data_IF_007287501167
#
_entry.id   IF_007287501167
#
_cell.length_a   1.000
_cell.length_b   1.000
_cell.length_c   1.000
_cell.angle_alpha   90.00
_cell.angle_beta   90.00
_cell.angle_gamma   90.00
#
_symmetry.space_group_name_H-M   'P 1'
#
loop_
_entity.id
_entity.type
_entity.pdbx_description
1 polymer ?
#
# COMPACT_ATOMS: atom_id res chain seq x y z
N UNK A 1 37.64 25.44 -16.71
CA UNK A 1 37.04 26.28 -17.33
C UNK A 1 36.13 25.99 -16.03
N UNK A 2 35.33 26.82 -14.70
CA UNK A 2 34.83 26.33 -13.99
C UNK A 2 33.88 27.02 -13.77
N UNK A 3 32.34 26.53 -13.83
CA UNK A 3 30.92 26.85 -13.99
C UNK A 3 31.03 26.87 -12.74
N UNK A 4 31.03 28.76 -11.95
CA UNK A 4 30.46 28.72 -10.19
C UNK A 4 28.77 28.82 -10.66
N UNK A 5 28.30 27.86 -10.30
CA UNK A 5 26.88 27.91 -9.69
C UNK A 5 26.46 29.00 -8.51
N UNK A 6 26.39 30.46 -8.85
CA UNK A 6 26.02 30.84 -7.24
C UNK A 6 24.69 31.01 -6.72
N UNK A 7 24.64 30.11 -6.30
CA UNK A 7 23.17 29.81 -5.92
C UNK A 7 22.30 31.22 -5.06
N UNK A 8 21.59 31.63 -6.09
CA UNK A 8 21.08 33.28 -5.10
C UNK A 8 20.18 32.47 -4.14
N UNK A 9 20.59 33.25 -2.94
CA UNK A 9 19.68 32.72 -1.75
C UNK A 9 18.86 33.97 -1.57
N UNK A 10 17.71 33.55 -2.08
CA UNK A 10 16.51 34.15 -2.48
C UNK A 10 16.13 33.80 -0.67
N UNK A 11 15.70 34.59 -0.01
CA UNK A 11 15.19 34.62 1.22
C UNK A 11 14.17 33.72 0.90
N UNK A 12 13.73 32.52 1.18
CA UNK A 12 12.28 31.96 1.53
C UNK A 12 11.31 32.61 2.28
N UNK A 13 10.21 33.46 2.03
CA UNK A 13 9.56 33.77 2.30
C UNK A 13 8.73 32.69 2.45
N UNK A 14 8.74 32.16 4.62
CA UNK A 14 8.12 31.85 5.01
C UNK A 14 6.51 32.10 4.90
N UNK A 15 6.13 31.96 3.74
CA UNK A 15 4.70 31.95 3.82
C UNK A 15 3.77 31.50 4.70
N UNK A 16 3.68 32.42 5.76
CA UNK A 16 3.16 31.41 7.03
C UNK A 16 2.28 30.52 6.64
N UNK A 17 2.29 28.89 6.81
CA UNK A 17 1.47 27.71 6.35
C UNK A 17 -0.11 28.30 7.18
N UNK A 18 -1.06 28.58 6.53
CA UNK A 18 -1.92 29.25 7.14
C UNK A 18 -2.64 27.87 7.90
N UNK A 19 -2.43 27.90 9.49
CA UNK A 19 -2.83 27.55 10.54
C UNK A 19 -4.10 26.57 9.90
N UNK A 20 -4.49 25.72 8.74
CA UNK A 20 -5.75 25.29 8.72
C UNK A 20 -6.46 24.72 9.67
N UNK A 21 -7.38 25.72 10.64
CA UNK A 21 -8.44 24.91 11.33
C UNK A 21 -8.68 23.67 11.00
N UNK A 22 -8.06 23.06 11.76
CA UNK A 22 -8.68 21.10 11.52
C UNK A 22 -10.39 21.29 12.03
N UNK A 23 -11.19 22.57 11.59
CA UNK A 23 -12.46 22.74 11.80
C UNK A 23 -13.02 21.95 10.71
N UNK A 24 -13.80 20.75 10.78
CA UNK A 24 -14.38 19.78 9.67
C UNK A 24 -14.01 18.99 8.70
N UNK A 25 -12.96 18.15 8.78
CA UNK A 25 -12.89 17.26 7.59
C UNK A 25 -14.29 16.95 7.03
N UNK A 26 -14.20 17.25 5.56
CA UNK A 26 -15.67 17.28 4.92
C UNK A 26 -15.91 15.85 5.16
N UNK A 27 -17.29 15.87 5.57
CA UNK A 27 -17.94 14.33 5.64
C UNK A 27 -17.44 13.30 4.63
N UNK A 28 -17.36 13.90 3.12
CA UNK A 28 -16.66 12.94 2.21
C UNK A 28 -15.20 12.06 2.76
N UNK A 29 -14.44 12.83 3.33
CA UNK A 29 -12.69 12.28 3.71
C UNK A 29 -12.89 11.71 4.76
N UNK A 30 -13.77 11.13 5.58
CA UNK A 30 -13.91 10.04 6.34
C UNK A 30 -13.74 8.99 6.11
N UNK A 31 -14.73 8.27 5.29
CA UNK A 31 -14.83 6.82 4.27
C UNK A 31 -13.15 6.52 3.84
N UNK A 32 -12.64 7.48 3.77
CA UNK A 32 -11.07 7.59 2.88
C UNK A 32 -9.89 7.02 4.23
N UNK A 33 -10.21 7.59 5.19
CA UNK A 33 -9.74 7.59 6.15
C UNK A 33 -9.67 6.06 7.14
N UNK A 34 -11.14 6.29 7.22
CA UNK A 34 -11.35 4.91 7.91
C UNK A 34 -10.78 3.77 7.31
N UNK A 35 -10.84 3.45 5.63
CA UNK A 35 -10.46 2.51 4.99
C UNK A 35 -8.69 2.55 5.09
N UNK A 36 -8.35 3.63 4.82
CA UNK A 36 -6.81 3.61 4.84
C UNK A 36 -6.42 2.58 6.49
N UNK A 37 -7.12 2.91 7.65
CA UNK A 37 -6.38 2.63 8.54
C UNK A 37 -6.81 1.28 8.79
N UNK A 38 -8.03 0.69 8.51
CA UNK A 38 -8.29 -0.94 8.90
C UNK A 38 -7.57 -1.15 7.83
N UNK A 39 -7.32 -0.96 6.21
CA UNK A 39 -6.37 -1.42 5.73
C UNK A 39 -4.72 -1.78 5.72
N UNK A 40 -4.28 -0.68 6.60
CA UNK A 40 -3.09 -0.84 7.32
C UNK A 40 -2.68 -1.48 8.89
N UNK A 41 -4.10 -1.63 9.59
CA UNK A 41 -4.22 -2.36 10.98
C UNK A 41 -4.05 -3.84 10.60
N UNK A 42 -4.79 -4.24 9.31
CA UNK A 42 -4.97 -5.24 8.47
C UNK A 42 -3.42 -6.32 7.81
N UNK A 43 -2.96 -4.86 7.27
CA UNK A 43 -1.46 -5.07 6.78
C UNK A 43 -0.28 -5.09 7.95
N UNK A 44 -0.44 -4.44 8.94
CA UNK A 44 0.81 -4.76 10.29
C UNK A 44 0.25 -5.94 10.69
N UNK A 45 -0.87 -6.69 10.93
CA UNK A 45 -1.08 -8.18 11.39
C UNK A 45 -0.94 -8.91 10.74
N UNK A 46 -0.96 -9.16 9.39
CA UNK A 46 -0.34 -10.06 8.54
C UNK A 46 1.27 -9.60 8.40
N UNK A 47 2.26 -8.33 8.66
CA UNK A 47 3.51 -8.71 8.25
C UNK A 47 4.38 -9.19 10.02
N UNK A 48 3.43 -9.24 10.92
CA UNK A 48 3.94 -9.20 12.35
C UNK A 48 3.36 -10.94 12.18
N UNK A 49 2.44 -11.12 11.92
CA UNK A 49 2.22 -12.81 11.93
C UNK A 49 2.84 -13.66 11.01
N UNK A 50 3.63 -13.17 10.02
CA UNK A 50 4.33 -14.17 8.97
C UNK A 50 5.11 -14.40 9.56
N UNK A 51 6.00 -14.58 10.63
CA UNK A 51 7.35 -15.32 10.94
C UNK A 51 6.97 -16.51 11.78
N UNK A 52 5.69 -15.97 12.68
CA UNK A 52 4.90 -17.15 13.12
C UNK A 52 4.06 -18.46 12.53
N UNK A 53 3.72 -17.71 11.49
CA UNK A 53 2.67 -18.65 10.54
C UNK A 53 3.90 -19.43 9.73
N UNK A 54 4.80 -19.14 9.06
CA UNK A 54 5.80 -19.85 8.71
C UNK A 54 6.58 -20.89 9.65
N UNK A 55 7.11 -20.39 11.00
CA UNK A 55 7.44 -21.20 11.89
C UNK A 55 6.86 -22.45 12.10
N UNK A 56 5.43 -21.99 12.39
CA UNK A 56 4.35 -22.84 12.89
C UNK A 56 3.62 -24.31 11.61
N UNK A 57 4.14 -24.11 10.34
CA UNK A 57 3.20 -24.47 9.01
C UNK A 57 4.35 -25.27 8.34
N UNK A 58 5.82 -24.26 8.42
CA UNK A 58 7.08 -25.31 7.65
C UNK A 58 8.24 -25.38 8.80
N UNK A 59 7.79 -25.74 9.67
CA UNK A 59 9.22 -26.04 10.91
C UNK A 59 10.19 -27.30 10.25
N UNK A 60 10.19 -27.83 8.90
CA UNK A 60 11.41 -28.30 8.74
C UNK A 60 12.15 -27.67 7.64
N UNK A 61 12.39 -26.40 7.58
CA UNK A 61 13.08 -25.62 6.59
C UNK A 61 14.23 -24.95 7.92
N UNK A 62 15.15 -25.51 7.14
CA UNK A 62 16.40 -24.80 7.41
C UNK A 62 16.92 -23.64 7.47
N UNK A 63 16.12 -22.67 7.15
CA UNK A 63 16.28 -21.12 7.04
C UNK A 63 15.06 -20.16 6.78
N UNK A 64 14.38 -20.47 7.92
CA UNK A 64 13.04 -19.69 8.15
C UNK A 64 13.57 -17.74 8.00
N UNK A 65 14.44 -17.07 8.25
CA UNK A 65 14.96 -16.27 8.52
C UNK A 65 14.83 -15.89 6.71
N UNK A 66 15.90 -16.60 5.81
CA UNK A 66 15.69 -16.17 4.80
C UNK A 66 14.35 -16.33 3.89
N UNK A 67 13.75 -17.23 3.92
CA UNK A 67 12.02 -17.39 3.89
C UNK A 67 11.11 -16.38 3.85
N UNK A 68 11.39 -15.55 5.27
CA UNK A 68 10.81 -14.30 5.59
C UNK A 68 11.21 -13.11 5.13
N UNK A 69 12.43 -13.23 4.39
CA UNK A 69 13.03 -12.42 4.08
C UNK A 69 12.76 -12.31 2.32
N UNK A 70 12.72 -13.36 1.93
CA UNK A 70 12.14 -13.47 0.64
C UNK A 70 10.78 -12.93 0.39
N UNK A 71 9.52 -13.84 1.30
CA UNK A 71 8.09 -13.33 1.46
C UNK A 71 8.29 -11.52 1.16
N UNK A 72 9.16 -10.39 2.19
CA UNK A 72 8.95 -9.62 1.89
C UNK A 72 9.44 -8.68 0.64
N UNK A 73 10.34 -9.03 -0.15
CA UNK A 73 11.22 -9.36 -1.30
C UNK A 73 9.92 -9.09 -1.95
N UNK A 74 9.24 -10.41 -1.82
CA UNK A 74 8.54 -10.69 -3.03
C UNK A 74 7.17 -10.15 -2.62
N UNK A 75 6.57 -9.57 -1.76
CA UNK A 75 5.72 -8.76 -1.50
C UNK A 75 5.92 -7.30 -2.30
N UNK A 76 6.96 -6.85 -1.83
CA UNK A 76 7.38 -5.70 -2.71
C UNK A 76 7.40 -5.24 -3.83
N UNK A 77 8.13 -6.30 -4.71
CA UNK A 77 8.33 -6.61 -5.84
C UNK A 77 6.61 -6.24 -6.52
N UNK A 78 6.11 -7.17 -5.92
CA UNK A 78 4.88 -7.73 -6.72
C UNK A 78 3.35 -6.11 -6.45
N UNK A 79 3.95 -5.55 -5.03
CA UNK A 79 3.55 -4.00 -4.72
C UNK A 79 4.21 -3.23 -5.91
N UNK A 80 5.10 -2.79 -5.85
CA UNK A 80 5.43 -2.13 -6.94
C UNK A 80 4.64 -2.18 -8.37
N UNK A 81 4.89 -3.32 -9.24
CA UNK A 81 4.31 -3.75 -10.15
C UNK A 81 3.42 -3.62 -10.37
N UNK A 82 2.75 -3.80 -9.91
CA UNK A 82 1.10 -3.79 -10.00
C UNK A 82 0.65 -2.15 -9.42
N UNK A 83 1.41 -1.80 -8.61
CA UNK A 83 1.18 -0.34 -8.72
C UNK A 83 1.44 0.65 -9.84
N UNK A 84 2.58 0.07 -10.69
CA UNK A 84 2.87 0.88 -11.82
C UNK A 84 1.84 0.13 -12.92
N UNK A 85 1.46 -0.55 -12.95
CA UNK A 85 0.74 -1.30 -14.09
C UNK A 85 -0.63 -1.14 -14.33
N UNK A 86 -1.32 -1.04 -12.85
CA UNK A 86 -2.82 -0.07 -13.05
C UNK A 86 -2.62 1.47 -12.80
N UNK A 87 -1.74 2.01 -12.45
CA UNK A 87 -1.90 3.24 -12.53
C UNK A 87 -1.44 4.01 -14.33
N UNK A 88 -0.50 3.20 -14.70
CA UNK A 88 0.05 3.75 -16.25
C UNK A 88 -0.65 3.12 -16.91
N UNK A 89 -1.23 1.97 -16.98
CA UNK A 89 -2.43 1.10 -18.49
C UNK A 89 -3.36 1.04 -17.83
N UNK A 90 -4.38 0.87 -17.12
CA UNK A 90 -5.46 0.98 -16.98
C UNK A 90 -6.03 2.41 -16.26
N UNK A 91 -6.85 3.42 -17.68
CA UNK A 91 -7.46 4.16 -16.73
C UNK A 91 -8.47 4.24 -16.70
N UNK A 92 -8.26 3.28 -15.41
CA UNK A 92 -9.77 3.20 -14.45
C UNK A 92 -9.81 4.02 -13.31
N UNK A 93 -11.33 4.32 -13.21
CA UNK A 93 -12.30 5.07 -12.05
C UNK A 93 -11.34 4.04 -11.01
N UNK A 94 -11.00 5.44 -9.84
CA UNK A 94 -10.70 5.04 -8.66
C UNK A 94 -11.15 4.50 -7.89
N UNK A 95 -12.58 3.93 -7.69
CA UNK A 95 -13.72 3.31 -7.06
C UNK A 95 -13.37 1.48 -7.70
N UNK A 96 -13.25 1.73 -8.91
CA UNK A 96 -13.13 0.44 -9.50
C UNK A 96 -12.11 -0.06 -9.22
N UNK A 97 -10.97 0.95 -9.18
CA UNK A 97 -9.75 -0.08 -8.77
C UNK A 97 -9.60 -0.56 -6.92
N UNK A 98 -10.31 0.17 -6.20
CA UNK A 98 -10.27 0.12 -4.77
C UNK A 98 -11.18 -1.29 -4.81
N UNK A 99 -12.14 -1.15 -5.39
CA UNK A 99 -13.27 -2.94 -5.36
C UNK A 99 -12.53 -3.74 -5.70
N UNK A 100 -11.64 -3.43 -7.04
CA UNK A 100 -10.65 -4.95 -7.13
C UNK A 100 -9.90 -5.09 -6.69
N UNK A 101 -9.19 -4.11 -6.40
CA UNK A 101 -7.84 -4.22 -5.15
C UNK A 101 -8.36 -5.45 -3.95
N UNK A 102 -9.72 -4.55 -3.43
CA UNK A 102 -10.38 -5.52 -1.86
C UNK A 102 -10.60 -6.96 -2.07
N UNK A 103 -11.57 -6.98 -3.39
CA UNK A 103 -11.54 -8.51 -3.82
C UNK A 103 -10.47 -9.77 -3.80
N UNK A 104 -9.09 -8.81 -4.79
CA UNK A 104 -8.25 -9.40 -4.55
C UNK A 104 -7.36 -9.53 -3.51
N UNK A 105 -6.97 -9.39 -1.92
CA UNK A 105 -7.06 -9.12 -0.74
C UNK A 105 -7.61 -10.23 -0.05
N UNK A 106 -8.94 -9.62 -0.40
CA UNK A 106 -9.79 -11.25 -0.05
C UNK A 106 -9.50 -12.28 -0.20
N UNK A 107 -9.50 -12.72 -1.80
CA UNK A 107 -9.05 -13.65 -1.89
C UNK A 107 -7.51 -14.48 -1.18
N UNK A 108 -6.63 -13.29 -1.58
CA UNK A 108 -5.34 -13.46 -0.89
C UNK A 108 -5.34 -14.07 0.03
N UNK A 109 -6.26 -13.36 1.28
CA UNK A 109 -6.40 -14.12 2.88
C UNK A 109 -6.53 -15.54 3.00
N UNK A 110 -7.59 -15.26 1.91
CA UNK A 110 -8.59 -16.89 2.06
C UNK A 110 -7.37 -17.98 1.23
N UNK A 111 -6.68 -17.50 0.21
CA UNK A 111 -5.50 -18.78 -0.02
C UNK A 111 -4.41 -18.77 0.73
N UNK A 112 -4.21 -17.77 1.53
CA UNK A 112 -3.25 -18.13 2.59
C UNK A 112 -3.83 -18.68 4.11
N UNK A 113 -4.94 -18.66 4.00
CA UNK A 113 -5.82 -19.15 5.16
C UNK A 113 -5.80 -20.80 5.12
N UNK A 114 -5.56 -21.16 3.89
CA UNK A 114 -5.73 -22.84 3.60
C UNK A 114 -4.61 -23.68 3.14
N UNK A 115 -3.00 -22.41 2.90
CA UNK A 115 -2.33 -23.13 2.36
C UNK A 115 -1.41 -24.02 3.15
N UNK A 116 -1.77 -25.17 2.49
CA UNK A 116 -0.65 -26.10 2.87
C UNK A 116 0.97 -26.70 2.40
N UNK A 117 1.20 -25.22 1.21
CA UNK A 117 2.42 -25.93 0.60
C UNK A 117 2.99 -23.89 0.64
N UNK A 118 4.48 -24.16 0.61
CA UNK A 118 5.26 -22.85 0.19
C UNK A 118 4.68 -22.48 -1.31
N UNK A 119 4.28 -23.29 -2.17
CA UNK A 119 3.97 -22.35 -3.93
C UNK A 119 2.82 -21.86 -3.21
N UNK A 120 1.80 -22.58 -2.24
CA UNK A 120 0.42 -21.67 -2.54
C UNK A 120 0.93 -20.35 -1.35
N UNK A 121 1.48 -20.49 -0.69
CA UNK A 121 1.81 -19.30 0.45
C UNK A 121 2.18 -18.14 -0.59
N UNK A 122 3.20 -18.19 -1.48
CA UNK A 122 3.90 -17.05 -2.23
C UNK A 122 2.85 -17.14 -3.20
N UNK A 123 2.39 -17.49 -4.03
CA UNK A 123 0.96 -17.19 -4.51
C UNK A 123 0.17 -16.37 -4.06
N UNK A 124 -0.39 -16.65 -2.73
CA UNK A 124 -0.95 -15.27 -1.84
C UNK A 124 -0.28 -14.30 -1.79
N UNK A 125 0.68 -14.32 -1.47
CA UNK A 125 1.72 -13.04 -0.93
C UNK A 125 1.84 -11.64 -2.34
N UNK A 126 2.10 -12.72 -3.48
CA UNK A 126 2.02 -11.98 -5.15
C UNK A 126 0.91 -11.31 -4.79
N UNK A 127 -0.34 -12.25 -4.79
CA UNK A 127 -1.77 -11.80 -5.13
C UNK A 127 -1.95 -10.71 -4.31
N UNK A 128 -1.29 -10.89 -2.81
CA UNK A 128 -1.84 -9.17 -1.54
C UNK A 128 -0.91 -8.39 -1.85
N UNK A 129 0.60 -8.42 -3.08
CA UNK A 129 1.22 -7.32 -3.13
C UNK A 129 0.57 -6.86 -4.70
N UNK A 130 -0.61 -7.50 -5.44
CA UNK A 130 -1.11 -7.16 -6.35
C UNK A 130 -2.58 -6.06 -5.74
N UNK A 131 -2.99 -6.65 -4.70
CA UNK A 131 -4.07 -6.02 -4.46
C UNK A 131 -3.86 -4.63 -3.72
N UNK A 132 -2.44 -4.59 -2.72
CA UNK A 132 -2.30 -3.14 -2.13
C UNK A 132 -1.56 -2.30 -3.01
N UNK A 133 -1.07 -2.71 -4.42
CA UNK A 133 -0.87 -2.31 -5.53
C UNK A 133 -1.73 -1.01 -6.16
N UNK A 134 -3.17 -1.69 -6.24
CA UNK A 134 -4.41 -0.90 -6.68
C UNK A 134 -4.85 -0.44 -5.66
N UNK A 135 -4.65 -0.91 -4.33
CA UNK A 135 -6.17 0.27 -3.05
C UNK A 135 -5.19 1.26 -2.82
N UNK A 136 -3.96 1.06 -2.51
CA UNK A 136 -3.31 2.26 -1.78
C UNK A 136 -3.03 3.58 -2.83
N UNK A 137 -2.87 3.69 -3.98
CA UNK A 137 -2.80 4.67 -4.84
C UNK A 137 -4.49 5.17 -5.17
N UNK A 138 -5.35 3.92 -5.34
CA UNK A 138 -6.85 4.81 -5.37
C UNK A 138 -7.53 5.30 -3.78
N UNK A 139 -6.53 4.97 -3.08
CA UNK A 139 -7.49 5.84 -1.56
C UNK A 139 -6.70 6.89 -1.49
N UNK A 140 -5.77 7.34 -1.77
CA UNK A 140 -4.66 8.48 -1.71
C UNK A 140 -5.67 9.39 -2.51
N UNK A 141 -5.67 9.12 -3.91
CA UNK A 141 -6.31 9.51 -4.83
C UNK A 141 -7.81 9.69 -4.49
N UNK A 142 -8.70 9.10 -4.15
CA UNK A 142 -9.65 8.82 -3.75
C UNK A 142 -10.15 10.53 -2.46
N UNK A 143 -9.21 10.07 -2.11
CA UNK A 143 -8.94 11.15 -0.25
C UNK A 143 -8.20 12.51 -0.83
N UNK A 144 -7.62 12.83 -1.99
CA UNK A 144 -6.98 14.09 -2.35
C UNK A 144 -8.19 14.71 -3.05
N UNK A 145 -8.80 13.79 -4.03
CA UNK A 145 -10.54 14.53 -4.54
C UNK A 145 -11.31 14.86 -3.56
N UNK A 146 -11.40 14.26 -2.33
CA UNK A 146 -11.94 14.08 -1.93
C UNK A 146 -12.21 15.46 -0.63
N UNK A 147 -10.85 16.50 -0.55
CA UNK A 147 -10.60 17.23 -0.56
C UNK A 147 -10.20 18.61 -1.03
N UNK A 148 -10.61 18.83 -2.16
CA UNK A 148 -10.76 19.81 -3.30
C UNK A 148 -11.56 20.57 -2.81
N UNK A 149 -11.95 21.98 -2.10
CA UNK A 149 -13.03 22.57 -2.11
C UNK A 149 -14.26 22.54 -3.45
N UNK A 150 -15.28 22.01 -3.46
CA UNK A 150 -16.40 22.97 -5.05
C UNK A 150 -16.35 24.07 -5.05
N UNK A 151 -15.38 24.60 -5.67
CA UNK A 151 -15.81 26.17 -6.91
C UNK A 151 -16.90 25.79 -7.55
#
# INVERSE_FOLDING_TARGET
>A
MGVFFTLENKPMEVSEIPTAKLSRLAPTVWPYLVFASVLSLCSASLLQSIGFYLTDNFDNLEDITLLISFTFVLLSISTIVSQNMFTSMFNLNNYKLLIYGCLILTVSYCVMAISDSIATYFSSIILHGVGLGMVRPANSSGLSIAQQPEY
#
